data_IF_823760472033
#
_entry.id   IF_823760472033
#
_cell.length_a   1.000
_cell.length_b   1.000
_cell.length_c   1.000
_cell.angle_alpha   90.00
_cell.angle_beta   90.00
_cell.angle_gamma   90.00
#
_symmetry.space_group_name_H-M   'P 1'
#
loop_
_entity.id
_entity.type
_entity.pdbx_description
1 polymer ?
#
# COMPACT_ATOMS: atom_id res chain seq x y z
N UNK A 1 33.17 -7.74 -18.76
CA UNK A 1 33.08 -6.35 -19.74
C UNK A 1 33.42 -5.69 -18.34
N UNK A 2 34.08 -4.46 -18.23
CA UNK A 2 34.59 -4.03 -17.22
C UNK A 2 33.40 -3.02 -16.19
N UNK A 3 33.49 -3.62 -14.88
CA UNK A 3 33.97 -2.19 -13.72
C UNK A 3 35.10 -1.96 -13.28
N UNK A 4 35.57 -1.10 -13.39
CA UNK A 4 36.53 0.10 -12.70
C UNK A 4 36.13 0.14 -11.29
N UNK A 5 36.87 0.26 -10.63
CA UNK A 5 36.97 0.72 -9.09
C UNK A 5 37.48 2.14 -9.02
N UNK A 6 36.71 2.91 -8.82
CA UNK A 6 37.25 4.13 -7.87
C UNK A 6 37.42 4.06 -6.70
N UNK A 7 39.17 4.60 -5.96
CA UNK A 7 39.12 4.33 -5.11
C UNK A 7 38.97 6.06 -4.68
N UNK A 8 38.01 6.04 -3.05
CA UNK A 8 37.74 7.45 -2.43
C UNK A 8 38.79 7.64 -1.48
N UNK A 9 39.34 8.40 -1.93
CA UNK A 9 40.52 9.46 -0.75
C UNK A 9 39.90 9.94 0.18
N UNK A 10 40.70 9.61 1.18
CA UNK A 10 40.53 10.30 2.42
C UNK A 10 41.56 11.57 2.98
N UNK A 11 40.79 13.06 3.08
CA UNK A 11 40.98 13.60 3.49
C UNK A 11 39.73 14.65 4.26
N UNK A 12 39.34 15.14 5.10
CA UNK A 12 38.59 15.66 6.04
C UNK A 12 37.88 17.22 5.05
N UNK A 13 37.03 17.47 4.45
CA UNK A 13 36.44 18.25 4.08
C UNK A 13 35.78 19.13 5.37
N UNK A 14 35.94 20.36 6.07
CA UNK A 14 34.96 21.13 6.78
C UNK A 14 34.00 21.40 6.17
N UNK A 15 32.86 21.30 7.18
CA UNK A 15 31.31 21.32 6.95
C UNK A 15 30.85 22.94 7.24
N UNK A 16 31.02 23.34 5.91
CA UNK A 16 30.52 24.62 5.95
C UNK A 16 29.13 24.39 5.98
N UNK A 17 28.35 24.88 6.83
CA UNK A 17 26.66 25.04 7.12
C UNK A 17 25.95 25.15 5.47
N UNK A 18 24.93 24.56 4.91
CA UNK A 18 24.35 24.68 3.75
C UNK A 18 22.90 26.07 3.79
N UNK A 19 23.44 27.18 2.86
CA UNK A 19 22.64 28.24 3.06
C UNK A 19 21.19 27.69 3.51
N UNK A 20 19.95 28.62 4.22
CA UNK A 20 18.95 28.54 4.25
C UNK A 20 18.44 28.13 2.50
N UNK A 21 17.60 27.47 2.50
CA UNK A 21 17.00 27.26 0.82
C UNK A 21 15.52 28.22 1.25
N UNK A 22 15.44 29.13 0.55
CA UNK A 22 14.14 30.01 0.47
C UNK A 22 12.86 29.01 0.02
N UNK A 23 12.04 29.33 0.60
CA UNK A 23 10.27 28.49 0.24
C UNK A 23 10.31 29.54 -0.88
N UNK A 24 9.91 28.26 -2.60
CA UNK A 24 9.44 28.59 -3.27
C UNK A 24 8.02 28.52 -3.29
N UNK A 25 7.36 29.83 -3.92
CA UNK A 25 5.86 29.68 -3.87
C UNK A 25 4.94 28.75 -4.48
N UNK A 26 4.50 28.24 -3.59
CA UNK A 26 2.86 27.94 -4.02
C UNK A 26 2.12 29.09 -5.00
N UNK A 27 2.00 28.92 -6.03
CA UNK A 27 1.18 29.80 -6.86
C UNK A 27 -0.29 29.38 -6.42
N UNK A 28 -1.00 29.47 -5.57
CA UNK A 28 -2.39 29.27 -5.00
C UNK A 28 -2.90 30.96 -5.27
N UNK A 29 -4.11 31.26 -6.09
CA UNK A 29 -3.98 32.74 -5.40
C UNK A 29 -4.45 33.05 -4.32
N UNK A 30 -3.67 34.03 -3.72
CA UNK A 30 -3.39 34.46 -1.97
C UNK A 30 -4.72 35.64 -2.06
N UNK A 31 -6.07 34.85 -2.27
CA UNK A 31 -7.31 35.66 -1.35
C UNK A 31 -6.95 35.17 0.41
N UNK A 32 -6.69 35.99 0.85
CA UNK A 32 -7.15 35.74 2.12
C UNK A 32 -8.12 34.99 2.41
N UNK A 33 -8.03 33.68 3.26
CA UNK A 33 -9.12 32.95 3.39
C UNK A 33 -9.88 33.36 4.88
N UNK A 34 -11.19 33.99 4.24
CA UNK A 34 -12.29 34.15 5.17
C UNK A 34 -12.31 32.68 5.86
N UNK A 35 -12.28 32.82 7.45
CA UNK A 35 -12.23 31.36 7.51
C UNK A 35 -13.79 31.41 7.85
N UNK A 36 -14.57 30.34 6.81
CA UNK A 36 -15.78 29.68 6.79
C UNK A 36 -15.26 28.77 7.47
N UNK A 37 -15.70 28.02 8.36
CA UNK A 37 -15.77 27.00 9.71
C UNK A 37 -15.76 25.79 8.67
N UNK A 38 -14.39 24.99 8.56
CA UNK A 38 -14.34 23.88 7.68
C UNK A 38 -14.94 22.89 8.62
N UNK A 39 -16.13 21.98 8.05
CA UNK A 39 -16.11 20.52 8.29
C UNK A 39 -15.62 19.64 8.71
N UNK A 40 -15.08 19.08 9.87
CA UNK A 40 -13.97 18.21 9.88
C UNK A 40 -14.94 16.56 10.33
N UNK A 41 -14.16 15.49 9.03
CA UNK A 41 -15.26 14.38 9.13
C UNK A 41 -14.00 13.31 10.06
N UNK A 42 -14.92 12.91 11.53
CA UNK A 42 -13.91 11.80 12.11
C UNK A 42 -14.32 10.30 11.68
N UNK A 43 -13.27 9.85 11.54
CA UNK A 43 -13.18 8.25 11.44
C UNK A 43 -12.61 7.69 12.21
N UNK A 44 -12.88 6.49 12.78
CA UNK A 44 -12.11 5.56 13.77
C UNK A 44 -10.90 4.47 13.06
N UNK A 45 -10.45 3.92 14.08
CA UNK A 45 -9.47 2.91 13.46
C UNK A 45 -9.88 2.02 12.31
N UNK A 46 -10.89 1.79 12.14
CA UNK A 46 -11.51 0.93 11.01
C UNK A 46 -11.83 1.74 10.18
N UNK A 47 -11.80 3.42 9.71
CA UNK A 47 -11.94 4.01 8.72
C UNK A 47 -13.78 3.94 8.15
N UNK A 48 -14.02 3.67 9.83
CA UNK A 48 -16.00 4.07 9.66
C UNK A 48 -16.06 5.81 10.04
N UNK A 49 -16.72 6.25 9.37
CA UNK A 49 -17.45 7.72 9.73
C UNK A 49 -18.05 7.93 10.65
N UNK A 50 -17.84 8.92 11.89
CA UNK A 50 -18.79 9.47 12.65
C UNK A 50 -20.14 9.98 12.39
N UNK A 51 -21.01 9.21 12.94
CA UNK A 51 -22.30 9.91 12.25
C UNK A 51 -23.21 10.13 13.60
N UNK A 52 -23.39 11.39 13.09
CA UNK A 52 -24.89 11.73 14.20
C UNK A 52 -26.61 11.88 14.12
N UNK A 53 -27.30 10.77 15.13
CA UNK A 53 -28.57 11.35 14.02
C UNK A 53 -29.31 12.31 14.60
N UNK A 54 -29.78 13.11 14.04
CA UNK A 54 -30.76 14.68 13.80
C UNK A 54 -32.72 13.71 13.12
N UNK A 55 -33.40 14.93 13.99
CA UNK A 55 -34.31 14.48 13.12
C UNK A 55 -34.64 14.98 11.47
N UNK A 56 -33.65 15.38 11.01
CA UNK A 56 -33.37 15.67 9.64
C UNK A 56 -32.46 14.48 9.00
N UNK A 57 -32.36 13.06 9.77
CA UNK A 57 -31.47 11.99 9.31
C UNK A 57 -29.90 12.15 10.30
N UNK A 58 -29.22 11.21 9.22
CA UNK A 58 -27.69 11.05 9.81
C UNK A 58 -26.88 12.08 9.01
N UNK A 59 -26.55 12.98 9.79
CA UNK A 59 -25.32 13.93 9.99
C UNK A 59 -24.29 13.40 10.05
N UNK A 60 -22.67 13.88 9.11
CA UNK A 60 -21.42 13.77 9.54
C UNK A 60 -21.60 14.78 11.18
N UNK A 61 -20.36 13.58 11.80
CA UNK A 61 -20.02 14.27 13.50
C UNK A 61 -19.17 15.24 13.22
N UNK A 62 -19.37 16.38 13.62
CA UNK A 62 -17.97 17.46 13.58
C UNK A 62 -17.14 17.35 14.49
N UNK A 63 -15.60 17.08 14.10
CA UNK A 63 -14.67 17.64 15.17
C UNK A 63 -14.70 18.44 16.41
N UNK A 64 -15.80 19.43 16.43
CA UNK A 64 -16.18 19.76 17.57
C UNK A 64 -16.76 19.06 18.72
N UNK A 65 -17.35 17.95 17.99
CA UNK A 65 -18.14 17.26 19.11
C UNK A 65 -17.55 15.46 19.58
N UNK A 66 -16.28 15.82 18.94
CA UNK A 66 -15.35 14.57 19.98
C UNK A 66 -13.72 15.24 19.72
N UNK A 67 -14.09 15.67 21.31
CA UNK A 67 -12.23 15.97 21.89
C UNK A 67 -11.89 14.90 21.77
N UNK A 68 -10.15 15.23 21.10
CA UNK A 68 -9.44 13.81 20.91
C UNK A 68 -9.06 13.42 19.64
N UNK A 69 -9.69 13.84 18.99
CA UNK A 69 -9.71 13.97 17.46
C UNK A 69 -8.06 14.78 17.29
N UNK A 70 -7.29 14.33 17.37
CA UNK A 70 -6.03 15.26 17.06
C UNK A 70 -5.94 15.66 15.73
N UNK A 71 -6.46 16.88 15.34
CA UNK A 71 -5.92 17.19 13.89
C UNK A 71 -4.77 16.93 13.15
N UNK A 72 -5.11 16.06 12.67
CA UNK A 72 -3.93 15.66 11.46
C UNK A 72 -3.99 16.58 10.32
N UNK A 73 -2.60 17.09 10.38
CA UNK A 73 -2.70 18.07 9.40
C UNK A 73 -2.90 17.95 7.84
N UNK A 74 -3.59 17.24 7.38
CA UNK A 74 -4.04 16.87 6.59
C UNK A 74 -5.46 16.83 6.15
N UNK A 75 -6.00 18.05 5.99
CA UNK A 75 -6.99 18.54 5.11
C UNK A 75 -6.45 18.26 3.66
N UNK A 76 -7.74 17.34 3.24
CA UNK A 76 -8.01 17.18 2.04
C UNK A 76 -9.42 18.29 1.32
N UNK A 77 -8.72 19.61 1.25
CA UNK A 77 -9.85 21.09 0.41
C UNK A 77 -10.48 20.03 -0.55
N UNK A 78 -11.49 20.11 -0.56
CA UNK A 78 -12.62 20.26 -2.09
C UNK A 78 -13.34 20.80 -2.31
N UNK A 79 -14.05 22.16 -3.04
CA UNK A 79 -15.48 23.09 -3.19
C UNK A 79 -16.11 21.64 -3.28
N UNK A 80 -17.58 21.80 -2.56
CA UNK A 80 -18.90 21.23 -3.01
C UNK A 80 -19.78 22.10 -3.05
N UNK A 81 -20.32 22.13 -4.95
CA UNK A 81 -21.17 23.37 -5.70
C UNK A 81 -22.22 24.28 -4.95
N UNK A 82 -22.52 24.29 -3.79
CA UNK A 82 -23.17 25.33 -3.57
C UNK A 82 -22.90 25.55 -2.01
N UNK A 83 -21.60 24.84 -1.47
CA UNK A 83 -20.84 25.39 -0.29
C UNK A 83 -19.62 25.30 -0.13
N UNK A 84 -18.69 26.70 0.21
CA UNK A 84 -17.53 26.62 0.55
C UNK A 84 -17.16 25.96 1.51
N UNK A 85 -17.25 24.70 1.64
CA UNK A 85 -17.14 24.06 3.12
C UNK A 85 -15.70 23.38 2.93
N UNK A 86 -14.79 24.01 3.89
CA UNK A 86 -13.68 23.20 3.43
C UNK A 86 -13.48 21.55 4.53
N UNK A 87 -12.94 20.27 3.98
CA UNK A 87 -13.51 19.31 4.76
C UNK A 87 -12.05 18.83 5.39
N UNK A 88 -11.77 18.64 6.57
CA UNK A 88 -10.69 18.11 6.92
C UNK A 88 -11.27 16.59 7.47
N UNK A 89 -9.77 15.71 6.87
CA UNK A 89 -10.40 14.12 7.64
C UNK A 89 -9.50 13.67 9.16
N UNK A 90 -9.96 13.18 9.76
CA UNK A 90 -9.44 12.90 11.05
C UNK A 90 -9.44 11.93 11.56
N UNK A 91 -8.46 11.12 12.14
CA UNK A 91 -8.57 9.83 12.57
C UNK A 91 -8.52 9.57 13.73
N UNK A 92 -9.62 8.87 14.68
CA UNK A 92 -9.01 8.52 16.35
C UNK A 92 -8.06 7.22 16.50
N UNK A 93 -7.08 7.66 17.06
CA UNK A 93 -6.31 6.70 17.74
C UNK A 93 -7.13 5.87 18.74
N UNK A 94 -6.34 4.59 18.38
CA UNK A 94 -7.42 3.41 18.81
C UNK A 94 -7.23 3.78 20.86
N UNK A 95 -5.90 4.25 21.15
CA UNK A 95 -5.77 5.01 22.73
C UNK A 95 -6.13 6.26 23.24
N UNK A 96 -6.87 6.89 21.99
CA UNK A 96 -7.94 8.13 22.16
C UNK A 96 -9.59 7.37 22.23
N UNK A 97 -9.61 6.82 22.54
CA UNK A 97 -11.34 5.93 22.49
C UNK A 97 -11.84 6.50 24.06
N UNK A 98 -12.11 7.82 23.60
CA UNK A 98 -13.14 9.05 24.65
C UNK A 98 -13.52 7.90 25.76
N UNK A 99 -12.51 8.12 26.61
CA UNK A 99 -12.01 7.33 28.01
C UNK A 99 -12.74 8.23 29.39
N UNK A 100 -13.64 9.24 28.87
CA UNK A 100 -14.02 9.81 29.72
C UNK A 100 -15.20 11.06 29.82
N UNK A 101 -15.71 10.53 28.60
CA UNK A 101 -17.78 10.90 28.42
C UNK A 101 -18.55 9.45 28.58
N UNK A 102 -19.62 9.61 29.00
CA UNK A 102 -20.87 8.66 29.00
C UNK A 102 -20.88 8.14 27.13
N UNK A 103 -21.32 7.29 27.17
CA UNK A 103 -21.43 6.81 25.50
C UNK A 103 -22.55 7.97 25.14
N UNK A 104 -22.32 8.53 24.20
CA UNK A 104 -23.08 9.52 23.33
C UNK A 104 -23.78 8.71 22.55
N UNK A 105 -24.78 8.06 22.61
CA UNK A 105 -25.80 6.91 21.91
C UNK A 105 -26.35 7.97 21.03
N UNK A 106 -26.30 8.87 20.22
CA UNK A 106 -26.77 9.71 19.01
C UNK A 106 -25.21 9.85 18.12
N UNK A 107 -24.58 9.05 18.24
CA UNK A 107 -22.72 8.89 17.41
C UNK A 107 -22.69 7.90 17.49
N UNK A 108 -22.93 6.75 16.65
CA UNK A 108 -21.87 6.03 15.95
C UNK A 108 -21.55 6.22 14.63
N UNK A 109 -20.67 4.52 14.75
CA UNK A 109 -19.77 5.14 13.57
C UNK A 109 -20.37 3.85 12.39
N UNK A 110 -20.44 4.55 11.00
CA UNK A 110 -20.63 3.80 9.67
C UNK A 110 -19.92 3.47 8.66
N UNK A 111 -19.28 2.14 7.79
CA UNK A 111 -18.85 2.09 7.09
C UNK A 111 -19.16 3.36 5.86
N UNK A 112 -18.43 4.04 4.99
CA UNK A 112 -19.11 4.34 3.49
C UNK A 112 -19.88 4.01 2.57
N UNK A 113 -19.95 2.23 2.75
CA UNK A 113 -20.84 1.28 2.30
C UNK A 113 -21.99 1.19 2.98
N UNK A 114 -22.16 0.89 3.85
CA UNK A 114 -23.68 1.22 4.81
C UNK A 114 -24.60 2.38 4.42
N UNK A 115 -23.55 3.68 4.89
CA UNK A 115 -23.88 4.62 4.05
C UNK A 115 -24.86 4.79 3.03
N UNK A 116 -23.79 4.74 2.11
CA UNK A 116 -24.34 4.48 0.77
C UNK A 116 -25.44 3.49 0.47
N UNK A 117 -25.85 2.45 0.98
CA UNK A 117 -26.61 1.76 1.33
C UNK A 117 -28.55 2.12 1.54
N UNK A 118 -27.97 3.49 2.39
CA UNK A 118 -29.37 3.78 2.70
C UNK A 118 -29.87 5.15 2.69
N UNK A 119 -29.63 6.07 1.53
CA UNK A 119 -28.97 7.29 1.40
C UNK A 119 -30.20 7.89 1.75
N UNK A 120 -31.61 7.42 1.44
CA UNK A 120 -32.55 8.04 2.25
C UNK A 120 -32.76 8.36 3.54
N UNK A 121 -31.79 7.66 3.94
CA UNK A 121 -31.70 7.89 5.79
C UNK A 121 -30.77 9.19 6.05
N UNK A 122 -29.87 9.66 4.75
CA UNK A 122 -28.68 10.44 4.89
C UNK A 122 -29.37 11.76 4.73
N UNK A 123 -28.92 12.93 5.47
CA UNK A 123 -28.89 14.15 5.42
C UNK A 123 -28.16 14.57 3.76
N UNK A 124 -28.75 15.84 3.77
CA UNK A 124 -28.77 16.38 2.27
C UNK A 124 -27.16 16.36 1.91
N UNK A 125 -26.29 16.93 3.04
CA UNK A 125 -24.79 17.20 3.35
C UNK A 125 -23.78 16.04 2.88
N UNK A 126 -24.39 14.83 3.70
CA UNK A 126 -23.91 13.57 3.76
C UNK A 126 -23.98 12.63 2.73
N UNK A 127 -25.21 12.89 1.77
CA UNK A 127 -25.23 12.08 0.77
C UNK A 127 -24.55 12.63 -0.73
N UNK A 128 -24.36 14.28 -0.68
CA UNK A 128 -22.81 14.87 -1.12
C UNK A 128 -21.64 14.44 -1.13
N UNK A 129 -21.24 14.07 -0.08
CA UNK A 129 -19.96 14.40 0.68
C UNK A 129 -19.52 12.64 0.31
N UNK A 130 -20.44 11.76 0.40
CA UNK A 130 -20.47 10.49 -0.07
C UNK A 130 -19.43 9.76 -1.23
N UNK A 131 -20.15 10.64 -2.43
CA UNK A 131 -19.15 10.59 -3.85
C UNK A 131 -17.71 10.91 -3.98
N UNK A 132 -17.66 12.29 -2.98
CA UNK A 132 -16.49 13.57 -3.30
C UNK A 132 -15.37 12.85 -2.47
N UNK A 133 -15.83 11.54 -1.09
CA UNK A 133 -15.05 11.59 -0.23
C UNK A 133 -14.04 10.45 -1.41
N UNK A 134 -14.44 9.63 -2.09
CA UNK A 134 -14.39 8.72 -2.79
C UNK A 134 -12.78 8.18 -3.03
N UNK A 135 -12.43 9.82 -4.13
CA UNK A 135 -11.06 9.43 -4.28
C UNK A 135 -9.71 9.77 -3.16
N UNK A 136 -10.51 10.22 -1.98
CA UNK A 136 -9.87 10.11 -1.14
C UNK A 136 -9.36 8.93 -0.11
N UNK A 137 -10.57 8.09 -0.10
CA UNK A 137 -10.39 7.20 0.90
C UNK A 137 -9.20 6.69 0.96
N UNK A 138 -8.24 6.57 -0.01
CA UNK A 138 -6.65 6.06 0.03
C UNK A 138 -5.82 6.55 0.88
N UNK A 139 -6.13 7.41 1.66
CA UNK A 139 -5.48 8.33 2.46
C UNK A 139 -5.60 8.34 3.63
N UNK A 140 -6.65 8.03 4.09
CA UNK A 140 -7.75 7.38 5.16
C UNK A 140 -7.22 6.69 6.26
N UNK A 141 -6.35 5.63 5.90
CA UNK A 141 -5.69 5.03 6.86
C UNK A 141 -4.12 5.56 7.18
N UNK A 142 -3.23 6.30 6.76
CA UNK A 142 -2.36 6.79 6.66
C UNK A 142 -2.59 8.27 7.12
N UNK A 143 -3.56 8.69 7.68
CA UNK A 143 -2.88 10.44 7.86
C UNK A 143 -2.54 10.63 9.27
N UNK A 144 -1.70 9.30 9.61
CA UNK A 144 -1.05 10.04 11.14
C UNK A 144 0.77 9.82 10.84
N UNK A 145 0.76 9.05 8.86
CA UNK A 145 2.52 8.91 8.59
C UNK A 145 2.82 10.31 7.69
N UNK A 146 4.15 10.52 8.24
CA UNK A 146 4.58 11.80 7.62
C UNK A 146 4.89 11.32 5.86
N UNK A 147 5.80 11.94 5.50
CA UNK A 147 6.54 11.74 4.04
C UNK A 147 7.90 10.92 4.10
N UNK A 148 8.17 10.87 5.71
CA UNK A 148 9.70 9.98 5.41
C UNK A 148 9.18 8.87 6.47
N UNK A 149 7.64 8.68 6.61
CA UNK A 149 7.45 7.30 7.15
C UNK A 149 6.89 6.46 6.55
N UNK A 150 7.45 4.89 6.63
CA UNK A 150 6.95 3.82 6.20
C UNK A 150 5.52 3.19 6.80
N UNK A 151 4.75 2.26 6.37
CA UNK A 151 3.99 1.61 6.85
C UNK A 151 4.51 0.67 7.88
N UNK A 152 5.47 0.21 7.71
CA UNK A 152 6.11 -0.90 8.57
C UNK A 152 7.42 -0.50 8.11
N UNK A 153 8.16 0.09 9.80
CA UNK A 153 9.75 0.16 9.60
C UNK A 153 10.68 -1.50 9.86
N UNK A 154 11.69 -1.51 9.67
CA UNK A 154 12.56 -2.82 9.90
C UNK A 154 12.48 -2.88 11.37
N UNK A 155 12.22 -3.81 11.70
CA UNK A 155 11.76 -4.61 13.33
C UNK A 155 13.48 -5.11 13.21
N UNK A 156 14.14 -4.60 14.00
CA UNK A 156 15.65 -5.46 14.72
C UNK A 156 15.30 -6.80 15.11
N UNK A 157 16.28 -7.84 15.16
CA UNK A 157 16.19 -8.88 15.76
C UNK A 157 15.49 -9.08 16.93
N UNK A 158 15.42 -8.33 18.28
CA UNK A 158 15.34 -8.17 19.57
C UNK A 158 13.33 -7.83 19.50
N UNK A 159 12.88 -7.61 18.30
CA UNK A 159 11.44 -6.69 18.41
C UNK A 159 10.55 -8.45 17.29
N UNK A 160 11.47 -9.23 17.24
CA UNK A 160 10.77 -9.99 16.37
C UNK A 160 9.85 -11.14 16.98
N UNK A 161 9.10 -11.68 16.88
CA UNK A 161 8.23 -12.46 17.71
C UNK A 161 8.84 -14.11 17.05
N UNK A 162 9.69 -14.45 17.24
CA UNK A 162 10.56 -15.60 16.72
C UNK A 162 9.51 -17.30 17.09
N UNK A 163 8.93 -16.98 17.86
CA UNK A 163 8.28 -18.14 18.65
C UNK A 163 7.01 -19.05 17.64
N UNK A 164 6.69 -17.69 16.47
CA UNK A 164 5.62 -18.14 15.43
C UNK A 164 5.86 -19.25 14.86
N UNK A 165 7.08 -19.59 14.69
CA UNK A 165 8.05 -20.79 13.95
C UNK A 165 7.72 -21.96 14.50
N UNK A 166 7.83 -21.80 15.89
CA UNK A 166 6.87 -22.95 17.13
C UNK A 166 5.84 -23.48 17.30
N UNK A 167 4.79 -22.83 16.11
CA UNK A 167 3.54 -23.15 17.11
C UNK A 167 2.86 -24.46 16.56
N UNK A 168 3.60 -24.90 16.07
CA UNK A 168 3.01 -26.26 15.97
C UNK A 168 4.07 -27.44 15.05
N UNK A 169 3.74 -28.25 15.30
CA UNK A 169 5.11 -29.70 14.80
C UNK A 169 4.88 -29.71 13.15
N UNK A 170 4.45 -29.14 12.46
CA UNK A 170 4.82 -29.43 11.06
C UNK A 170 5.43 -28.12 10.94
N UNK A 171 5.40 -26.82 11.33
CA UNK A 171 5.96 -25.05 10.96
C UNK A 171 7.11 -25.93 11.67
N UNK A 172 7.67 -26.39 13.54
CA UNK A 172 8.29 -27.05 13.67
C UNK A 172 9.55 -27.83 12.40
N UNK A 173 9.26 -28.85 12.31
CA UNK A 173 9.75 -29.91 11.00
C UNK A 173 10.17 -29.08 10.34
N UNK A 174 9.80 -28.31 9.26
CA UNK A 174 10.01 -27.43 8.31
C UNK A 174 11.07 -26.07 8.14
N UNK A 175 11.03 -25.24 9.37
CA UNK A 175 11.63 -24.15 9.58
C UNK A 175 12.59 -24.36 10.56
N UNK A 176 12.86 -25.75 11.53
CA UNK A 176 13.99 -25.55 12.73
C UNK A 176 14.13 -26.97 12.44
N UNK A 177 14.40 -27.98 11.07
CA UNK A 177 15.47 -28.77 11.08
C UNK A 177 16.72 -28.73 11.47
N UNK A 178 17.64 -29.85 11.82
CA UNK A 178 18.54 -30.06 12.05
C UNK A 178 19.29 -29.66 10.87
N UNK A 179 18.99 -29.62 9.41
CA UNK A 179 19.74 -29.09 8.25
C UNK A 179 19.38 -27.82 7.78
N UNK A 180 18.38 -27.02 8.51
CA UNK A 180 18.26 -26.05 8.37
C UNK A 180 18.76 -25.30 9.53
N UNK A 181 19.04 -25.77 10.84
CA UNK A 181 19.99 -25.38 11.89
C UNK A 181 21.48 -25.32 11.46
N UNK A 182 21.97 -26.31 10.71
CA UNK A 182 23.55 -26.06 10.16
C UNK A 182 23.34 -24.97 9.11
N UNK A 183 22.44 -25.10 8.19
CA UNK A 183 22.65 -24.37 7.22
C UNK A 183 22.90 -22.77 8.14
N UNK A 184 21.96 -22.16 9.19
CA UNK A 184 21.64 -20.70 9.66
C UNK A 184 23.22 -20.89 10.19
N UNK A 185 23.90 -21.77 11.09
CA UNK A 185 25.06 -21.70 11.59
C UNK A 185 25.88 -21.49 10.85
N UNK A 186 25.87 -21.94 9.32
CA UNK A 186 26.87 -21.64 8.62
C UNK A 186 27.06 -19.98 7.84
N UNK A 187 25.68 -19.54 7.19
CA UNK A 187 25.01 -18.23 7.23
C UNK A 187 25.34 -17.08 7.60
N UNK A 188 25.48 -17.06 8.93
CA UNK A 188 25.39 -16.08 9.94
C UNK A 188 26.79 -15.08 10.02
N UNK A 189 27.61 -15.59 8.56
CA UNK A 189 28.81 -15.14 9.01
C UNK A 189 29.28 -13.40 8.41
N UNK A 190 28.43 -12.89 7.20
CA UNK A 190 29.09 -11.55 6.57
C UNK A 190 27.19 -10.87 5.90
N UNK A 191 26.67 -10.63 6.82
CA UNK A 191 24.76 -10.08 6.14
C UNK A 191 24.91 -9.14 5.41
N UNK A 192 26.10 -8.09 5.42
CA UNK A 192 26.11 -6.98 4.63
C UNK A 192 26.85 -7.19 3.22
N UNK A 193 27.45 -7.71 2.90
CA UNK A 193 28.69 -7.74 1.79
C UNK A 193 28.75 -9.25 1.31
N UNK A 194 28.31 -9.14 -0.37
CA UNK A 194 28.52 -10.52 -0.60
C UNK A 194 30.01 -11.22 -0.74
N UNK A 195 30.03 -12.29 0.24
CA UNK A 195 31.49 -13.22 0.15
C UNK A 195 31.33 -14.57 -0.25
N UNK A 196 32.61 -14.98 -0.81
CA UNK A 196 32.77 -16.60 -1.77
C UNK A 196 31.90 -17.23 -0.95
N UNK A 197 31.49 -18.20 -1.60
CA UNK A 197 30.36 -19.08 -0.77
C UNK A 197 30.96 -20.57 -0.09
N UNK A 198 30.19 -20.60 0.88
CA UNK A 198 30.60 -21.52 1.93
C UNK A 198 30.49 -22.78 1.44
N UNK A 199 31.54 -23.74 1.62
CA UNK A 199 31.13 -25.28 1.55
C UNK A 199 30.41 -25.60 3.02
N UNK A 200 29.35 -26.75 2.77
CA UNK A 200 28.36 -28.06 3.55
C UNK A 200 29.30 -28.78 2.78
N UNK A 201 29.91 -29.70 3.93
CA UNK A 201 30.79 -30.68 3.25
C UNK A 201 30.49 -31.97 4.25
N UNK A 202 29.75 -32.76 3.43
CA UNK A 202 29.60 -34.34 3.51
C UNK A 202 30.57 -35.51 3.01
N UNK A 203 31.80 -35.24 3.42
CA UNK A 203 33.14 -35.87 2.39
C UNK A 203 32.50 -36.26 1.04
N UNK A 204 31.96 -37.01 0.71
CA UNK A 204 32.02 -37.66 -1.00
C UNK A 204 31.15 -36.49 -1.39
N UNK A 205 30.06 -35.60 -1.02
CA UNK A 205 29.73 -34.44 -1.27
C UNK A 205 29.54 -32.87 -1.08
N UNK A 206 29.91 -32.64 -1.48
CA UNK A 206 30.02 -30.70 -1.17
C UNK A 206 29.01 -29.75 -1.34
N UNK A 207 28.17 -29.25 -1.16
CA UNK A 207 27.02 -28.02 -1.21
C UNK A 207 27.65 -26.65 -1.07
N UNK A 208 27.83 -26.23 -2.19
CA UNK A 208 28.28 -24.74 -2.25
C UNK A 208 27.62 -23.52 -1.60
N UNK A 209 27.26 -22.93 -0.76
CA UNK A 209 26.16 -22.29 -0.20
C UNK A 209 26.39 -20.54 -0.54
N UNK A 210 25.69 -20.34 -1.10
CA UNK A 210 25.63 -18.85 -1.24
C UNK A 210 26.24 -18.08 -0.37
N UNK A 211 27.11 -16.69 -0.60
CA UNK A 211 26.77 -15.78 0.98
C UNK A 211 25.75 -15.68 1.24
N UNK A 212 24.17 -15.56 0.29
CA UNK A 212 23.32 -14.75 0.72
C UNK A 212 21.82 -15.54 -0.17
N UNK A 213 21.48 -15.74 0.81
CA UNK A 213 19.96 -16.86 0.09
C UNK A 213 19.18 -16.54 1.06
N UNK A 214 17.92 -17.07 0.86
CA UNK A 214 16.48 -16.98 1.63
C UNK A 214 15.83 -15.95 1.80
N UNK A 215 15.05 -15.29 2.60
CA UNK A 215 13.95 -14.47 2.69
C UNK A 215 14.99 -13.23 2.95
N UNK A 216 14.44 -12.07 2.74
CA UNK A 216 15.36 -11.24 2.89
C UNK A 216 14.30 -9.86 3.54
N UNK A 217 14.67 -9.51 4.09
CA UNK A 217 14.03 -8.54 5.49
C UNK A 217 12.78 -8.51 5.45
N UNK A 218 12.18 -7.89 4.15
CA UNK A 218 10.62 -7.81 4.03
C UNK A 218 9.74 -8.37 4.09
N UNK A 219 10.21 -9.95 3.15
CA UNK A 219 9.58 -11.20 3.13
C UNK A 219 9.42 -11.79 4.47
N UNK A 220 10.94 -11.62 5.28
CA UNK A 220 10.58 -12.13 7.13
C UNK A 220 9.63 -11.26 7.91
N UNK A 221 9.88 -9.63 7.33
CA UNK A 221 8.56 -8.88 7.80
C UNK A 221 7.15 -9.21 7.71
N UNK A 222 6.75 -9.45 6.70
CA UNK A 222 5.26 -9.98 6.18
C UNK A 222 4.87 -11.27 6.43
N UNK A 223 6.40 -12.51 6.36
CA UNK A 223 5.44 -13.40 7.02
C UNK A 223 5.12 -13.47 8.60
N UNK A 224 5.89 -13.06 9.52
CA UNK A 224 5.54 -12.19 10.98
C UNK A 224 4.66 -11.97 11.20
N UNK A 225 3.88 -10.95 10.22
CA UNK A 225 2.68 -9.76 10.72
C UNK A 225 1.54 -11.19 9.99
N UNK A 226 1.83 -11.86 9.05
CA UNK A 226 0.36 -12.64 9.08
C UNK A 226 -0.01 -14.02 9.56
N UNK A 227 1.18 -14.50 10.27
CA UNK A 227 1.05 -15.32 11.60
C UNK A 227 1.03 -14.63 12.71
N UNK A 228 1.27 -13.65 13.25
CA UNK A 228 1.24 -12.61 14.52
C UNK A 228 -0.33 -12.04 14.21
N UNK A 229 -0.92 -11.65 12.99
CA UNK A 229 -2.43 -11.57 12.99
C UNK A 229 -3.48 -12.49 13.34
N UNK A 230 -2.80 -13.68 12.53
CA UNK A 230 -3.39 -15.10 12.66
C UNK A 230 -3.98 -15.42 14.38
N UNK A 231 -2.66 -15.34 14.80
CA UNK A 231 -2.71 -15.54 16.32
C UNK A 231 -3.29 -15.35 17.00
N UNK A 232 -3.08 -13.52 17.26
CA UNK A 232 -3.67 -12.35 17.68
C UNK A 232 -5.06 -12.49 17.54
N UNK A 233 -5.77 -12.71 17.02
CA UNK A 233 -7.21 -12.49 16.50
C UNK A 233 -8.31 -14.51 16.51
N UNK A 234 -7.81 -15.04 17.57
CA UNK A 234 -8.89 -16.10 17.36
C UNK A 234 -10.54 -16.12 17.40
N UNK A 235 -11.01 -16.70 15.84
CA UNK A 235 -12.27 -16.72 16.13
C UNK A 235 -12.48 -15.87 14.97
N UNK A 236 -11.80 -14.51 14.66
CA UNK A 236 -11.93 -13.92 13.33
C UNK A 236 -11.37 -14.35 12.40
N UNK A 237 -12.69 -13.84 11.00
CA UNK A 237 -12.06 -14.25 9.73
C UNK A 237 -11.04 -13.58 9.28
N UNK A 238 -9.85 -14.02 8.89
CA UNK A 238 -8.58 -13.23 8.00
C UNK A 238 -8.35 -13.57 6.68
N UNK A 239 -8.72 -12.65 5.89
CA UNK A 239 -8.32 -12.71 4.58
C UNK A 239 -6.92 -12.14 4.54
N UNK A 240 -6.41 -12.38 3.07
CA UNK A 240 -5.43 -11.85 2.67
C UNK A 240 -5.48 -11.64 1.02
N UNK A 241 -5.53 -10.10 0.69
CA UNK A 241 -5.70 -9.44 -0.70
C UNK A 241 -5.44 -10.59 -1.80
N UNK A 242 -4.19 -11.13 -1.75
CA UNK A 242 -3.51 -12.04 -2.78
C UNK A 242 -2.63 -12.94 -2.02
N UNK A 243 -1.42 -13.57 -2.75
CA UNK A 243 -0.41 -14.31 -1.97
C UNK A 243 0.48 -13.08 -1.10
N UNK A 244 0.39 -14.09 0.12
CA UNK A 244 1.60 -12.92 0.84
C UNK A 244 3.12 -12.74 -0.04
N UNK A 245 3.49 -13.45 -0.29
CA UNK A 245 5.09 -14.02 -1.00
C UNK A 245 4.53 -15.19 -2.05
N UNK A 246 5.60 -14.87 -2.96
CA UNK A 246 5.35 -16.07 -4.08
C UNK A 246 6.15 -17.30 -3.54
N UNK A 247 5.86 -17.90 -2.59
CA UNK A 247 6.28 -18.97 -1.84
C UNK A 247 5.18 -19.71 -1.99
N UNK A 248 4.85 -21.47 -2.32
CA UNK A 248 3.98 -21.91 -2.09
C UNK A 248 3.80 -22.85 -0.31
N UNK A 249 4.86 -22.83 0.15
CA UNK A 249 4.96 -23.64 1.47
C UNK A 249 4.44 -22.96 2.76
N UNK A 250 4.75 -21.47 2.15
CA UNK A 250 4.69 -20.18 3.01
C UNK A 250 2.76 -20.23 2.64
N UNK A 251 2.20 -19.67 1.99
CA UNK A 251 0.69 -20.08 1.64
C UNK A 251 0.11 -21.27 1.97
N UNK A 252 0.83 -22.14 1.67
CA UNK A 252 0.35 -23.16 2.60
C UNK A 252 -0.52 -23.58 3.82
N UNK A 253 0.63 -22.70 4.05
CA UNK A 253 0.71 -23.12 5.93
C UNK A 253 -0.52 -21.80 6.20
N UNK A 254 -0.29 -20.28 5.86
CA UNK A 254 -1.13 -19.86 6.32
C UNK A 254 -2.88 -20.30 5.67
N UNK A 255 -2.81 -20.88 4.68
CA UNK A 255 -4.11 -21.47 4.35
C UNK A 255 -4.69 -22.68 5.28
N UNK A 256 -3.71 -23.52 5.54
CA UNK A 256 -4.16 -24.69 6.72
C UNK A 256 -4.54 -24.08 8.27
N UNK A 257 -3.62 -22.59 8.64
CA UNK A 257 -3.95 -21.72 9.84
C UNK A 257 -5.87 -21.19 9.53
N UNK A 258 -6.30 -21.18 8.50
CA UNK A 258 -7.41 -20.19 8.12
C UNK A 258 -7.80 -19.06 7.61
N UNK A 259 -6.77 -18.59 6.72
CA UNK A 259 -6.80 -17.32 6.49
C UNK A 259 -7.02 -17.86 5.03
N UNK A 260 -8.01 -16.65 4.28
CA UNK A 260 -8.08 -17.28 2.74
C UNK A 260 -7.70 -16.12 1.91
N UNK A 261 -7.63 -16.29 0.56
CA UNK A 261 -7.71 -15.38 -0.20
C UNK A 261 -9.08 -14.34 -0.62
N UNK A 262 -8.48 -13.20 -0.78
CA UNK A 262 -9.57 -12.66 -1.42
C UNK A 262 -9.67 -12.31 -3.07
N UNK A 263 -8.03 -12.43 -3.91
CA UNK A 263 -8.03 -12.41 -5.12
C UNK A 263 -6.83 -13.25 -5.52
N UNK A 264 -6.50 -13.63 -6.78
CA UNK A 264 -5.36 -14.00 -7.32
C UNK A 264 -4.15 -13.44 -7.87
N UNK A 265 -2.76 -13.63 -7.95
CA UNK A 265 -1.62 -13.02 -7.94
C UNK A 265 -1.87 -12.08 -9.08
N UNK A 266 -3.01 -12.49 -10.25
CA UNK A 266 -3.51 -11.58 -11.11
C UNK A 266 -4.52 -10.83 -10.82
N UNK A 267 -5.39 -10.18 -9.42
CA UNK A 267 -6.31 -9.53 -9.58
C UNK A 267 -7.40 -10.25 -9.48
N UNK A 268 -7.84 -11.51 -10.03
CA UNK A 268 -8.81 -12.56 -10.17
C UNK A 268 -9.79 -12.67 -8.90
N UNK A 269 -10.96 -12.25 -8.87
CA UNK A 269 -11.71 -12.29 -7.40
C UNK A 269 -11.68 -13.83 -6.94
N UNK A 270 -11.38 -14.43 -5.69
CA UNK A 270 -12.29 -15.68 -5.48
C UNK A 270 -13.86 -15.63 -4.59
N UNK A 271 -14.26 -16.58 -4.91
CA UNK A 271 -15.60 -16.56 -4.45
C UNK A 271 -15.68 -17.05 -3.43
N UNK A 272 -16.72 -17.20 -2.39
CA UNK A 272 -16.93 -17.73 -1.07
C UNK A 272 -16.57 -19.54 -0.89
N UNK A 273 -16.50 -20.07 -1.70
CA UNK A 273 -16.01 -21.66 -2.17
C UNK A 273 -14.85 -21.40 -2.39
N UNK A 274 -13.58 -20.90 -2.57
CA UNK A 274 -12.64 -20.42 -3.10
C UNK A 274 -12.35 -20.47 -4.82
N UNK A 275 -13.26 -20.63 -5.82
CA UNK A 275 -13.16 -20.84 -6.93
C UNK A 275 -12.89 -19.38 -7.58
N UNK A 276 -11.64 -19.23 -8.75
CA UNK A 276 -11.71 -18.08 -9.05
C UNK A 276 -12.66 -17.68 -9.98
N UNK A 277 -13.63 -16.71 -9.85
CA UNK A 277 -14.78 -15.91 -10.75
C UNK A 277 -13.98 -15.06 -12.05
N UNK A 278 -14.38 -16.00 -13.29
CA UNK A 278 -14.20 -15.43 -14.25
C UNK A 278 -15.73 -15.31 -15.55
N UNK A 279 -15.76 -14.64 -16.59
CA UNK A 279 -16.73 -14.54 -17.11
C UNK A 279 -17.36 -15.64 -17.71
N UNK A 280 -16.71 -16.84 -17.91
CA UNK A 280 -17.36 -18.40 -18.04
C UNK A 280 -17.86 -18.85 -16.68
N UNK A 281 -17.28 -18.09 -15.79
CA UNK A 281 -17.74 -18.48 -14.78
C UNK A 281 -17.77 -17.81 -13.57
N UNK A 282 -18.76 -16.85 -13.27
CA UNK A 282 -18.93 -15.94 -12.50
C UNK A 282 -19.42 -16.13 -11.42
N UNK A 283 -19.74 -14.78 -10.11
CA UNK A 283 -20.22 -15.34 -9.07
C UNK A 283 -21.55 -15.60 -9.09
N UNK A 284 -22.24 -16.10 -8.15
CA UNK A 284 -23.55 -16.40 -7.68
C UNK A 284 -24.01 -16.31 -6.84
N UNK A 285 -25.34 -15.79 -6.31
CA UNK A 285 -25.91 -15.60 -5.35
C UNK A 285 -25.84 -16.64 -3.94
N UNK A 286 -25.59 -17.91 -4.36
CA UNK A 286 -25.15 -18.68 -3.35
C UNK A 286 -23.59 -18.87 -3.57
N UNK A 287 -22.69 -18.58 -4.41
CA UNK A 287 -21.23 -18.80 -4.47
C UNK A 287 -20.98 -17.06 -4.76
N UNK A 288 -20.91 -15.99 -3.61
CA UNK A 288 -21.09 -14.86 -3.94
C UNK A 288 -19.03 -14.42 -3.84
N UNK A 289 -18.49 -13.70 -4.32
CA UNK A 289 -17.55 -13.17 -4.13
C UNK A 289 -16.72 -12.75 -2.66
N UNK A 290 -15.94 -13.33 -2.36
CA UNK A 290 -15.96 -13.36 -0.52
C UNK A 290 -15.62 -11.89 -0.66
N UNK A 291 -14.81 -10.49 -1.62
CA UNK A 291 -14.73 -9.23 -1.20
C UNK A 291 -16.44 -8.70 -0.93
N UNK A 292 -17.37 -9.51 -1.83
CA UNK A 292 -18.74 -9.16 -0.88
C UNK A 292 -19.13 -9.44 0.17
N UNK A 293 -18.82 -10.56 1.10
CA UNK A 293 -19.30 -10.98 2.48
C UNK A 293 -18.15 -10.61 3.23
N UNK A 294 -17.20 -9.28 3.00
CA UNK A 294 -16.34 -8.70 4.17
C UNK A 294 -17.52 -7.73 4.66
N UNK A 295 -17.46 -8.19 6.22
CA UNK A 295 -17.92 -7.74 7.34
C UNK A 295 -16.61 -6.58 8.16
N UNK A 296 -17.32 -5.20 8.99
CA UNK A 296 -16.29 -4.63 9.71
C UNK A 296 -15.32 -4.83 10.45
N UNK A 297 -15.74 -6.54 10.93
CA UNK A 297 -14.81 -6.94 11.98
C UNK A 297 -13.79 -8.10 11.37
N UNK A 298 -14.10 -8.42 10.30
CA UNK A 298 -12.78 -8.75 9.18
C UNK A 298 -11.62 -8.39 9.39
N UNK A 299 -10.61 -9.01 9.19
CA UNK A 299 -9.40 -8.43 9.08
C UNK A 299 -8.84 -9.24 7.29
N UNK A 300 -8.53 -7.87 6.82
CA UNK A 300 -7.87 -8.36 5.30
C UNK A 300 -6.33 -7.54 5.98
N UNK A 301 -5.63 -8.66 4.91
CA UNK A 301 -3.52 -8.01 5.08
C UNK A 301 -3.46 -7.87 3.67
N UNK A 302 -3.15 -7.01 3.67
CA UNK A 302 -2.16 -6.55 2.64
C UNK A 302 -0.72 -7.37 2.43
N UNK A 303 -0.45 -7.93 0.51
CA UNK A 303 0.76 -8.49 0.79
C UNK A 303 1.78 -7.54 0.68
N UNK A 304 3.20 -8.07 0.87
CA UNK A 304 4.79 -7.34 0.76
C UNK A 304 4.55 -7.02 -0.85
N UNK A 305 4.11 -7.25 -1.37
CA UNK A 305 3.90 -6.23 -2.72
C UNK A 305 2.96 -4.94 -2.82
N UNK A 306 2.56 -4.94 -1.54
CA UNK A 306 1.11 -4.06 -1.76
C UNK A 306 -0.17 -4.38 -2.64
N UNK A 307 -0.85 -2.99 -2.69
CA UNK A 307 -2.17 -3.43 -2.72
C UNK A 307 -2.54 -2.06 -3.93
N UNK A 308 -3.13 -2.28 -5.15
CA UNK A 308 -3.67 -0.62 -5.93
C UNK A 308 -4.86 -0.02 -5.12
N UNK A 309 -4.47 1.32 -5.23
CA UNK A 309 -5.50 2.15 -4.76
C UNK A 309 -6.97 1.86 -4.53
N UNK A 310 -6.79 1.18 -6.08
CA UNK A 310 -8.76 0.49 -6.21
C UNK A 310 -9.02 -0.18 -4.91
N UNK A 311 -8.20 -1.19 -4.61
CA UNK A 311 -8.64 -2.72 -3.95
C UNK A 311 -8.14 -1.46 -2.44
N UNK A 312 -7.46 -0.85 -2.21
CA UNK A 312 -7.62 -0.18 -1.05
C UNK A 312 -8.51 0.80 -0.89
N UNK A 313 -9.55 1.26 -1.44
CA UNK A 313 -10.47 1.81 -1.43
C UNK A 313 -11.87 1.16 -1.17
N UNK A 314 -12.04 -0.23 -1.59
CA UNK A 314 -12.62 -0.75 -1.45
C UNK A 314 -12.54 -1.14 -0.29
N UNK A 315 -11.63 -1.74 0.49
CA UNK A 315 -11.19 -2.16 1.88
C UNK A 315 -11.77 -0.89 2.51
N UNK A 316 -11.18 0.52 2.55
CA UNK A 316 -11.63 1.31 3.36
C UNK A 316 -13.32 1.92 3.43
N UNK A 317 -13.39 1.86 1.98
CA UNK A 317 -15.08 1.78 1.95
C UNK A 317 -16.18 0.76 2.75
N UNK A 318 -15.51 -0.33 3.20
CA UNK A 318 -16.32 -1.32 3.96
C UNK A 318 -15.85 -1.27 5.25
N UNK A 319 -15.21 -0.08 5.95
CA UNK A 319 -14.84 -0.11 7.94
C UNK A 319 -13.75 -0.95 7.54
N UNK A 320 -12.61 -1.02 6.89
CA UNK A 320 -11.88 -2.15 7.35
C UNK A 320 -10.08 -1.60 8.07
N UNK A 321 -9.78 -2.19 8.87
CA UNK A 321 -8.95 -1.30 9.18
C UNK A 321 -7.52 -1.65 8.59
N UNK A 322 -7.34 -0.80 7.18
CA UNK A 322 -6.43 -1.18 6.43
C UNK A 322 -4.81 -1.01 6.83
N UNK A 323 -3.96 0.11 7.82
CA UNK A 323 -2.83 0.48 8.37
C UNK A 323 -2.49 -0.95 8.72
N UNK A 324 -3.32 -1.32 9.75
CA UNK A 324 -2.93 -2.40 10.82
C UNK A 324 -2.53 -3.58 10.58
N UNK A 325 -3.38 -3.72 9.03
CA UNK A 325 -2.80 -4.91 8.51
C UNK A 325 -2.02 -5.02 7.31
N UNK A 326 -1.61 -3.57 6.77
CA UNK A 326 -0.67 -3.85 5.22
C UNK A 326 0.81 -4.11 5.43
N UNK A 327 1.26 -5.10 4.96
CA UNK A 327 2.37 -6.33 5.15
C UNK A 327 3.34 -5.64 4.06
N UNK A 328 3.11 -4.54 3.29
CA UNK A 328 3.68 -3.54 2.32
C UNK A 328 5.18 -3.51 2.82
N UNK A 329 6.28 -4.09 1.85
CA UNK A 329 7.59 -4.15 2.10
C UNK A 329 7.96 -3.05 2.07
N UNK A 330 8.64 -1.83 2.79
CA UNK A 330 9.05 -0.49 2.73
C UNK A 330 10.01 -0.40 1.52
N UNK A 331 10.91 -1.70 1.01
CA UNK A 331 11.66 -1.13 -0.37
C UNK A 331 10.53 -1.10 -1.17
N UNK A 332 9.48 -1.33 -1.20
CA UNK A 332 8.48 -1.00 -2.16
C UNK A 332 8.00 0.23 -2.29
N UNK A 333 7.87 0.65 -1.11
CA UNK A 333 7.36 1.74 -0.16
C UNK A 333 8.75 2.48 -0.78
N UNK A 334 9.94 3.11 -0.54
CA UNK A 334 10.61 3.67 -1.12
C UNK A 334 10.48 4.32 -2.34
N UNK A 335 10.54 3.00 -3.26
CA UNK A 335 10.08 3.42 -4.38
C UNK A 335 9.23 4.28 -4.60
N UNK A 336 7.79 3.90 -4.44
CA UNK A 336 6.53 4.79 -3.94
C UNK A 336 7.13 6.41 -4.21
N UNK A 337 7.23 6.55 -2.80
CA UNK A 337 8.05 7.56 -2.49
C UNK A 337 9.28 8.77 -3.37
N UNK A 338 10.02 7.90 -4.10
CA UNK A 338 10.63 8.06 -5.04
C UNK A 338 9.75 8.59 -6.33
N UNK A 339 8.63 7.76 -6.79
CA UNK A 339 8.25 7.97 -7.76
C UNK A 339 6.80 9.53 -7.50
N UNK A 340 7.09 9.37 -6.29
CA UNK A 340 6.23 10.76 -5.44
C UNK A 340 7.01 11.85 -6.09
N UNK A 341 8.03 11.59 -5.43
CA UNK A 341 9.28 12.80 -5.41
C UNK A 341 9.66 13.21 -6.85
N UNK A 342 9.81 12.35 -7.84
CA UNK A 342 9.84 12.55 -9.14
C UNK A 342 8.91 13.57 -9.92
N UNK A 343 7.36 12.96 -9.25
CA UNK A 343 6.12 13.24 -9.85
C UNK A 343 6.53 14.83 -9.70
N UNK A 344 6.32 15.26 -8.04
CA UNK A 344 6.79 17.22 -7.75
C UNK A 344 7.33 17.76 -8.83
N UNK A 345 8.48 17.09 -8.88
CA UNK A 345 9.49 17.88 -9.66
C UNK A 345 8.67 17.96 -11.85
N UNK A 346 7.97 17.37 -11.64
CA UNK A 346 7.78 17.40 -13.10
C UNK A 346 8.04 16.52 -14.00
N UNK A 347 8.19 15.21 -13.59
CA UNK A 347 8.70 14.51 -14.12
C UNK A 347 7.58 12.77 -14.26
N UNK A 348 7.74 12.35 -15.39
CA UNK A 348 6.84 10.95 -15.95
C UNK A 348 7.28 10.18 -15.47
N UNK A 349 6.83 9.26 -14.76
CA UNK A 349 7.75 7.74 -14.41
C UNK A 349 8.17 6.78 -15.14
N UNK A 350 8.61 6.48 -15.30
CA UNK A 350 9.20 5.33 -16.22
C UNK A 350 9.50 4.09 -15.17
N UNK A 351 8.32 3.27 -15.08
CA UNK A 351 8.58 1.98 -14.04
C UNK A 351 9.02 0.73 -14.71
N UNK A 352 10.37 0.34 -14.72
CA UNK A 352 10.92 -0.40 -15.02
C UNK A 352 10.22 -1.77 -14.17
N UNK A 353 9.33 -3.10 -14.71
CA UNK A 353 9.02 -3.82 -14.15
C UNK A 353 7.66 -4.88 -14.90
N UNK A 354 7.37 -5.77 -14.59
CA UNK A 354 6.33 -6.80 -15.64
C UNK A 354 4.87 -6.12 -15.50
N UNK A 355 4.02 -5.82 -16.03
CA UNK A 355 3.04 -5.19 -15.76
C UNK A 355 1.94 -5.47 -15.11
N UNK A 356 2.13 -7.21 -15.39
CA UNK A 356 1.43 -8.49 -14.97
C UNK A 356 1.57 -8.39 -13.49
N UNK A 357 2.34 -8.27 -12.89
CA UNK A 357 2.88 -8.34 -11.81
C UNK A 357 2.27 -7.71 -10.23
N UNK A 358 1.84 -7.72 -9.65
CA UNK A 358 1.12 -7.30 -8.10
C UNK A 358 2.38 -6.08 -8.09
N UNK A 359 3.05 -6.33 -7.45
CA UNK A 359 4.12 -4.95 -7.30
C UNK A 359 3.89 -3.98 -8.07
N UNK A 360 4.38 -4.34 -9.33
CA UNK A 360 4.24 -3.49 -10.67
C UNK A 360 2.92 -2.51 -10.83
N UNK A 361 1.84 -3.37 -10.42
CA UNK A 361 0.35 -2.72 -10.45
C UNK A 361 0.02 -1.82 -9.21
N UNK A 362 0.44 -2.37 -8.21
CA UNK A 362 0.45 -2.00 -6.86
C UNK A 362 1.54 -0.11 -6.94
N UNK A 363 2.73 -0.32 -7.65
CA UNK A 363 3.37 0.68 -7.70
C UNK A 363 2.87 1.62 -9.29
N UNK A 364 2.32 1.12 -10.08
CA UNK A 364 2.00 2.00 -10.87
C UNK A 364 0.43 3.07 -10.62
N UNK A 365 -0.21 1.96 -9.67
CA UNK A 365 -1.21 2.52 -9.31
C UNK A 365 -0.69 4.06 -8.33
N UNK A 366 -0.32 3.50 -7.61
CA UNK A 366 0.45 4.64 -6.96
C UNK A 366 0.45 5.93 -7.14
N UNK A 367 1.45 5.46 -8.37
CA UNK A 367 2.72 6.42 -8.92
C UNK A 367 1.72 7.19 -9.66
N UNK A 368 0.46 7.07 -9.98
CA UNK A 368 -0.35 8.14 -11.54
C UNK A 368 -1.68 8.99 -10.61
N UNK A 369 -1.23 8.55 -9.37
CA UNK A 369 -1.95 10.12 -8.20
C UNK A 369 -0.98 10.96 -8.27
N UNK A 370 0.34 11.06 -8.55
CA UNK A 370 1.37 12.12 -8.70
C UNK A 370 1.98 12.02 -9.59
N UNK A 371 1.88 11.71 -10.95
CA UNK A 371 2.65 11.88 -11.78
C UNK A 371 2.15 11.06 -13.23
N UNK A 372 2.40 11.48 -14.16
CA UNK A 372 1.92 10.30 -15.60
C UNK A 372 3.02 9.28 -15.32
N UNK A 373 2.87 8.12 -15.96
CA UNK A 373 3.59 7.52 -15.67
C UNK A 373 3.35 6.14 -16.56
N UNK A 374 4.63 5.32 -17.46
CA UNK A 374 4.34 4.17 -18.38
C UNK A 374 5.60 2.84 -17.33
N UNK A 375 4.69 2.08 -17.95
CA UNK A 375 5.51 0.16 -17.85
C UNK A 375 6.03 -0.20 -18.95
N UNK A 376 7.46 -0.38 -18.69
CA UNK A 376 8.26 -0.52 -19.79
C UNK A 376 9.27 -2.08 -18.71
N UNK A 377 8.89 -3.06 -19.44
CA UNK A 377 9.46 -4.55 -19.44
C UNK A 377 10.60 -4.87 -19.33
N UNK A 378 11.61 -4.61 -20.38
CA UNK A 378 12.50 -5.19 -21.12
C UNK A 378 13.78 -3.87 -22.22
N UNK A 379 14.49 -4.54 -22.42
CA UNK A 379 15.53 -3.50 -23.23
C UNK A 379 14.98 -3.08 -24.39
N UNK A 380 14.25 -4.33 -25.35
CA UNK A 380 13.63 -4.21 -26.35
C UNK A 380 12.17 -2.48 -26.21
N UNK A 381 11.67 -2.96 -25.26
CA UNK A 381 10.64 -2.06 -25.20
C UNK A 381 11.41 -0.79 -24.85
N UNK A 382 12.60 -0.39 -23.86
CA UNK A 382 13.12 0.66 -23.46
C UNK A 382 13.49 1.33 -24.96
N UNK A 383 13.74 0.83 -25.45
CA UNK A 383 14.47 0.96 -26.73
C UNK A 383 12.98 1.56 -28.11
N UNK A 384 12.05 0.77 -28.18
CA UNK A 384 10.63 1.21 -28.67
C UNK A 384 10.04 3.11 -28.33
N UNK A 385 10.20 2.84 -26.93
CA UNK A 385 10.34 4.24 -25.91
C UNK A 385 11.23 5.15 -26.32
N UNK A 386 12.68 5.28 -26.26
CA UNK A 386 13.44 5.73 -26.93
C UNK A 386 13.32 6.47 -28.61
N UNK A 387 12.83 5.96 -29.09
CA UNK A 387 12.65 5.86 -30.66
C UNK A 387 11.29 7.00 -30.84
N UNK A 388 9.94 6.91 -29.67
CA UNK A 388 8.78 7.29 -29.80
C UNK A 388 9.47 8.68 -29.24
N UNK A 389 10.39 8.91 -28.27
CA UNK A 389 10.93 10.04 -26.98
C UNK A 389 11.25 11.06 -28.24
N UNK A 390 12.61 10.34 -29.27
CA UNK A 390 13.62 11.06 -29.89
C UNK A 390 12.49 11.58 -31.54
N UNK A 391 11.39 10.87 -31.65
CA UNK A 391 10.91 11.74 -32.71
C UNK A 391 9.93 12.40 -32.90
N UNK A 392 9.78 13.64 -33.87
CA UNK A 392 8.81 14.87 -34.11
C UNK A 392 7.25 14.45 -35.16
N UNK A 393 7.48 12.53 -35.66
CA UNK A 393 6.82 12.35 -36.64
C UNK A 393 5.67 12.04 -35.83
N UNK A 394 4.06 12.40 -35.98
CA UNK A 394 2.77 12.15 -35.18
C UNK A 394 3.15 10.97 -35.65
N UNK A 395 2.96 10.03 -36.64
CA UNK A 395 2.49 8.50 -36.69
C UNK A 395 3.68 7.69 -36.20
N UNK A 396 4.70 8.17 -35.75
CA UNK A 396 5.51 7.09 -34.68
C UNK A 396 5.38 7.85 -33.59
N UNK A 397 4.92 8.73 -33.05
CA UNK A 397 4.16 9.08 -31.15
C UNK A 397 3.31 8.06 -31.21
N UNK A 398 1.88 8.01 -32.54
CA UNK A 398 1.41 7.31 -32.25
C UNK A 398 0.66 5.95 -31.93
N UNK A 399 2.77 5.70 -32.33
CA UNK A 399 2.93 3.86 -31.86
C UNK A 399 2.98 3.59 -30.65
N UNK A 400 3.04 4.56 -29.77
CA UNK A 400 3.24 5.10 -28.04
C UNK A 400 1.60 4.12 -27.87
N UNK A 401 0.38 4.63 -28.06
CA UNK A 401 -0.49 4.14 -27.36
C UNK A 401 -0.90 2.74 -27.86
N UNK A 402 -0.71 1.78 -29.03
CA UNK A 402 -0.56 0.71 -29.15
C UNK A 402 0.71 -0.35 -28.45
N UNK A 403 1.86 0.34 -28.98
CA UNK A 403 2.96 -0.80 -27.99
C UNK A 403 2.73 -0.69 -25.94
N UNK A 404 2.39 0.70 -25.82
CA UNK A 404 2.11 0.55 -24.19
C UNK A 404 0.58 0.69 -23.78
N UNK A 405 -0.31 0.16 -24.69
CA UNK A 405 -1.59 0.20 -24.48
C UNK A 405 -1.83 -0.71 -23.16
N UNK A 406 -3.09 0.52 -21.98
CA UNK A 406 -2.77 -0.46 -20.91
C UNK A 406 -1.61 -0.44 -19.98
N UNK A 407 -0.46 0.25 -20.13
CA UNK A 407 0.25 -0.11 -19.64
C UNK A 407 0.89 1.82 -19.19
N UNK A 408 -0.42 2.62 -19.73
CA UNK A 408 0.46 4.28 -19.30
C UNK A 408 -1.05 4.66 -18.74
N UNK A 409 -0.34 6.19 -18.15
CA UNK A 409 -1.80 6.60 -17.15
C UNK A 409 -2.98 6.79 -18.07
N UNK A 410 -3.94 7.26 -17.69
CA UNK A 410 -5.07 7.55 -18.21
C UNK A 410 -4.86 9.18 -19.18
N UNK A 411 -5.31 9.34 -20.21
CA UNK A 411 -5.00 10.85 -20.46
C UNK A 411 -3.29 11.14 -20.79
N UNK A 412 -2.48 10.39 -20.85
CA UNK A 412 -1.53 11.05 -21.23
C UNK A 412 -1.15 11.17 -22.61
N UNK A 413 -0.33 12.17 -22.82
CA UNK A 413 0.00 13.03 -23.72
C UNK A 413 1.49 12.49 -24.03
N UNK A 414 1.59 11.36 -25.10
CA UNK A 414 2.67 11.58 -25.57
C UNK A 414 4.15 12.47 -25.68
N UNK A 415 3.79 13.86 -26.39
CA UNK A 415 4.42 15.06 -27.14
C UNK A 415 4.51 15.85 -25.65
N UNK A 416 3.37 15.85 -24.66
CA UNK A 416 3.70 16.55 -23.55
C UNK A 416 4.95 15.80 -22.33
N UNK A 417 4.17 15.16 -21.75
CA UNK A 417 4.46 14.10 -20.59
C UNK A 417 5.73 13.44 -20.82
N UNK A 418 6.10 12.85 -21.54
CA UNK A 418 7.54 12.32 -22.12
C UNK A 418 8.73 13.12 -22.42
N UNK A 419 8.41 14.57 -22.22
CA UNK A 419 9.92 15.44 -22.06
C UNK A 419 10.29 15.32 -21.25
N UNK A 420 10.08 15.34 -19.70
CA UNK A 420 10.62 14.92 -18.51
C UNK A 420 10.96 13.63 -18.07
N UNK A 421 11.98 12.83 -18.22
CA UNK A 421 11.37 10.96 -17.70
C UNK A 421 12.53 11.08 -16.40
N UNK A 422 11.78 10.14 -15.24
CA UNK A 422 12.56 9.73 -14.11
C UNK A 422 12.32 8.10 -14.08
N UNK A 423 13.20 7.14 -13.96
CA UNK A 423 13.41 6.17 -14.13
C UNK A 423 13.34 5.41 -12.39
N UNK A 424 12.10 4.28 -12.16
CA UNK A 424 12.45 3.62 -10.74
C UNK A 424 11.72 1.94 -12.00
N UNK A 425 12.67 1.35 -10.57
CA UNK A 425 12.56 0.09 -10.72
C UNK A 425 12.36 -0.42 -9.75
N UNK A 426 11.10 -2.15 -9.99
CA UNK A 426 10.48 -2.76 -9.53
C UNK A 426 11.98 -3.53 -8.53
N UNK A 427 11.32 -4.69 -7.67
CA UNK A 427 12.72 -5.49 -7.04
C UNK A 427 12.27 -6.74 -7.57
N UNK A 428 10.78 -6.91 -8.35
CA UNK A 428 10.77 -8.38 -9.43
C UNK A 428 10.84 -8.22 -11.25
#
# INVERSE_FOLDING_TARGET
MCYRSRRISTRPKSITPPARIRPVPAHVPSSTPVASAGLVLVFDANNRLAIRFTPAGRVPADGTTLPGAQRSDIAFEFTHADTRQHVVLASLDAADSVASQPPDTSLLFYSIEQLASSPGANSPLLAALLPALDPHLIELPYLQLGENDFIYKFRPAQERNTAIYDQDNASRALYQSSLCAAIKALARRHERTAAEPVPLDFGSVQYLLPSHFGFCLGVKNAIERAYETLAENPGRRVFMLSELIHNPFVNDDLLRRGLRYLQSDKGVPFTSSGRKASDASPATATDPLRWDTLAPDDIVIIPAFGATDEDKRRLVRRGLAVRAYDATCMLVEKVWKAARAYGRDGYTVVIHGKHEHEETKATFSNTRRYAPAVIVRNLDEARQLGEIISSADPSVLARFYTVFAGRHTPGFDVARDLQRVAVVNQTT
#
